data_IF_374034573407
#
_entry.id   IF_374034573407
#
_cell.length_a   1.000
_cell.length_b   1.000
_cell.length_c   1.000
_cell.angle_alpha   90.00
_cell.angle_beta   90.00
_cell.angle_gamma   90.00
#
_symmetry.space_group_name_H-M   'P 1'
#
loop_
_entity.id
_entity.type
_entity.pdbx_description
1 polymer ?
#
# COMPACT_ATOMS: atom_id res chain seq x y z
N UNK A 1 -0.46 28.17 19.02
CA UNK A 1 -0.92 27.32 19.03
C UNK A 1 0.09 25.89 19.65
N UNK A 2 -0.58 25.31 20.10
CA UNK A 2 0.49 24.54 21.04
C UNK A 2 1.06 23.30 19.50
N UNK A 3 2.28 22.99 19.63
CA UNK A 3 3.40 22.21 18.37
C UNK A 3 2.29 21.21 18.42
N UNK A 4 1.71 20.53 16.91
CA UNK A 4 1.24 19.41 17.23
C UNK A 4 2.38 18.43 16.81
N UNK A 5 1.87 17.26 17.97
CA UNK A 5 3.00 16.15 17.75
C UNK A 5 2.87 15.28 16.43
N UNK A 6 4.22 15.47 16.14
CA UNK A 6 4.74 14.70 14.88
C UNK A 6 3.15 13.21 14.31
N UNK A 7 3.14 12.96 12.90
CA UNK A 7 2.60 12.15 13.18
C UNK A 7 2.90 10.87 11.91
N UNK A 8 3.39 9.78 12.17
CA UNK A 8 4.31 8.93 11.30
C UNK A 8 2.99 8.03 10.49
N UNK A 9 3.21 8.09 8.98
CA UNK A 9 1.97 7.46 8.18
C UNK A 9 2.87 6.41 7.59
N UNK A 10 2.46 5.39 7.33
CA UNK A 10 3.05 4.19 6.69
C UNK A 10 2.30 3.33 5.31
N UNK A 11 2.67 4.10 4.18
CA UNK A 11 1.98 3.52 3.06
C UNK A 11 2.81 2.43 2.32
N UNK A 12 1.69 1.23 2.19
CA UNK A 12 1.96 0.18 1.74
C UNK A 12 0.84 -0.24 0.45
N UNK A 13 1.49 -0.11 -0.82
CA UNK A 13 0.76 -0.78 -1.81
C UNK A 13 0.71 -2.41 -2.26
N UNK A 14 0.45 -3.16 -2.81
CA UNK A 14 0.45 -4.33 -3.60
C UNK A 14 1.62 -3.80 -4.55
N UNK A 15 2.33 -4.71 -4.80
CA UNK A 15 3.47 -4.67 -5.91
C UNK A 15 3.26 -4.27 -7.55
N UNK A 16 2.38 -3.38 -7.27
CA UNK A 16 1.41 -3.58 -8.98
C UNK A 16 1.83 -2.28 -9.11
N UNK A 17 2.21 -1.69 -10.09
CA UNK A 17 2.38 -0.02 -10.90
C UNK A 17 1.07 0.79 -10.94
N UNK A 18 0.05 0.01 -11.15
CA UNK A 18 -1.35 0.66 -11.17
C UNK A 18 -1.28 1.21 -9.31
N UNK A 19 -0.85 0.25 -8.56
CA UNK A 19 -1.29 0.43 -7.04
C UNK A 19 -0.31 1.61 -6.19
N UNK A 20 0.85 0.75 -6.99
CA UNK A 20 1.61 1.96 -6.02
C UNK A 20 1.77 3.46 -6.02
N UNK A 21 1.95 3.59 -7.84
CA UNK A 21 2.24 5.32 -7.99
C UNK A 21 0.98 6.07 -7.63
N UNK A 22 -0.67 5.50 -7.42
CA UNK A 22 -1.50 6.94 -6.60
C UNK A 22 -1.22 6.68 -5.29
N UNK A 23 -0.73 5.71 -4.93
CA UNK A 23 -0.63 5.82 -3.51
C UNK A 23 0.76 7.28 -3.12
N UNK A 24 1.76 6.98 -4.02
CA UNK A 24 2.86 7.84 -3.66
C UNK A 24 2.66 8.97 -4.22
N UNK A 25 1.45 9.80 -5.17
CA UNK A 25 0.94 10.85 -5.34
C UNK A 25 0.10 11.06 -3.93
N UNK A 26 -0.49 10.49 -3.37
CA UNK A 26 -1.51 10.93 -1.95
C UNK A 26 -0.22 10.90 -1.04
N UNK A 27 0.74 10.04 -1.04
CA UNK A 27 2.16 10.41 0.38
C UNK A 27 3.11 11.59 -0.09
N UNK A 28 2.99 12.05 -1.36
CA UNK A 28 3.20 13.50 -1.67
C UNK A 28 2.78 14.59 -1.58
N UNK A 29 1.40 14.44 -1.60
CA UNK A 29 0.49 15.84 -1.11
C UNK A 29 0.54 15.48 0.41
N UNK A 30 0.33 14.69 1.57
CA UNK A 30 0.78 14.75 2.81
C UNK A 30 1.80 15.42 3.23
N UNK A 31 2.77 15.05 2.93
CA UNK A 31 4.36 15.71 3.25
C UNK A 31 3.97 16.79 2.68
N UNK A 32 3.59 17.50 1.69
CA UNK A 32 3.10 18.57 0.86
C UNK A 32 1.70 19.67 2.22
N UNK A 33 1.44 19.07 2.30
CA UNK A 33 0.25 19.81 3.31
C UNK A 33 0.25 20.09 4.44
N UNK A 34 1.46 18.99 5.49
CA UNK A 34 1.58 19.16 6.65
C UNK A 34 3.35 18.69 6.64
N UNK A 35 4.10 19.61 7.51
CA UNK A 35 5.77 19.57 8.39
C UNK A 35 5.76 18.52 9.38
N UNK A 36 4.45 18.53 9.53
CA UNK A 36 4.18 17.06 10.77
C UNK A 36 4.05 15.84 9.96
N UNK A 37 4.26 15.63 9.36
CA UNK A 37 3.88 14.39 9.03
C UNK A 37 5.20 13.63 8.42
N UNK A 38 5.37 12.67 8.81
CA UNK A 38 6.63 11.86 8.57
C UNK A 38 6.00 10.30 7.55
N UNK A 39 6.66 10.22 6.71
CA UNK A 39 6.22 9.19 5.67
C UNK A 39 6.90 8.20 5.61
N UNK A 40 6.44 6.95 5.79
CA UNK A 40 7.43 5.83 5.06
C UNK A 40 6.74 4.73 3.94
N UNK A 41 7.21 4.83 2.89
CA UNK A 41 6.48 3.88 1.67
C UNK A 41 7.28 2.55 2.07
N UNK A 42 6.62 1.18 2.16
CA UNK A 42 7.11 0.14 1.74
C UNK A 42 6.82 -0.51 0.74
N UNK A 43 8.14 -1.07 0.13
CA UNK A 43 7.66 -1.71 -1.87
C UNK A 43 8.43 -2.63 -1.61
N UNK A 44 8.70 -3.07 -3.30
CA UNK A 44 9.72 -3.77 -3.28
C UNK A 44 11.01 -3.18 -4.54
N UNK A 45 11.89 -3.84 -4.68
CA UNK A 45 12.99 -3.35 -5.43
C UNK A 45 12.51 -2.90 -6.90
N UNK A 46 11.44 -4.11 -7.33
CA UNK A 46 11.16 -3.11 -9.06
C UNK A 46 10.13 -1.92 -8.98
N UNK A 47 9.90 -1.19 -7.71
CA UNK A 47 9.16 0.14 -7.51
C UNK A 47 10.09 0.83 -7.30
N UNK A 48 11.44 0.53 -6.63
CA UNK A 48 12.26 1.67 -5.72
C UNK A 48 12.09 3.13 -6.43
N UNK A 49 12.60 2.81 -7.23
CA UNK A 49 13.02 4.32 -8.52
C UNK A 49 11.75 4.66 -9.11
N UNK A 50 10.80 3.88 -9.37
CA UNK A 50 9.98 4.41 -9.96
C UNK A 50 9.02 5.28 -8.67
N UNK A 51 8.87 4.52 -7.49
CA UNK A 51 8.36 5.53 -6.53
C UNK A 51 9.01 7.19 -5.91
N UNK A 52 10.46 6.63 -6.60
CA UNK A 52 11.02 8.24 -5.59
C UNK A 52 10.95 9.05 -6.66
N UNK A 53 11.22 8.29 -8.10
CA UNK A 53 10.62 9.66 -9.27
C UNK A 53 9.36 9.85 -9.33
N UNK A 54 8.20 9.11 -9.31
CA UNK A 54 6.90 9.13 -9.29
C UNK A 54 6.81 10.87 -8.01
N UNK A 55 6.98 10.35 -6.64
CA UNK A 55 7.29 11.40 -5.81
C UNK A 55 8.07 12.61 -5.95
N UNK A 56 9.16 12.68 -5.95
CA UNK A 56 9.85 13.67 -6.63
C UNK A 56 8.96 14.23 -7.79
N UNK A 57 8.30 14.17 -8.72
CA UNK A 57 7.83 14.61 -9.90
C UNK A 57 6.61 15.31 -9.55
N UNK A 58 5.73 14.87 -8.12
CA UNK A 58 4.83 15.22 -7.47
C UNK A 58 4.63 16.40 -6.56
N UNK A 59 6.03 16.30 -6.36
CA UNK A 59 6.52 17.48 -4.95
C UNK A 59 7.15 18.80 -6.15
N UNK A 60 8.18 18.40 -6.98
CA UNK A 60 8.28 19.84 -8.12
C UNK A 60 6.72 20.10 -9.13
N UNK A 61 6.16 18.99 -9.48
CA UNK A 61 5.02 19.83 -10.19
C UNK A 61 3.72 20.06 -9.19
N UNK A 62 3.67 20.12 -7.84
CA UNK A 62 3.11 21.03 -7.23
C UNK A 62 2.56 22.66 -7.64
N UNK A 63 1.43 23.00 -7.25
CA UNK A 63 0.76 24.42 -7.59
C UNK A 63 1.52 25.74 -7.60
N UNK A 64 2.11 26.82 -8.22
CA UNK A 64 2.96 27.58 -8.34
C UNK A 64 2.41 28.33 -7.02
N UNK A 65 1.51 28.00 -6.58
CA UNK A 65 1.43 28.63 -4.69
C UNK A 65 1.42 27.71 -3.85
N UNK A 66 2.49 26.32 -3.82
CA UNK A 66 2.68 25.61 -2.98
C UNK A 66 4.31 25.41 -3.29
N UNK A 67 5.19 25.27 -4.42
CA UNK A 67 5.99 25.61 -4.76
C UNK A 67 7.01 26.81 -4.14
N UNK A 68 6.07 28.14 -3.91
CA UNK A 68 6.99 29.10 -2.82
C UNK A 68 6.63 29.27 -1.39
N UNK A 69 5.83 27.99 -1.22
CA UNK A 69 5.61 28.14 0.41
C UNK A 69 6.79 26.93 0.90
N UNK A 70 7.05 25.59 0.34
CA UNK A 70 7.51 24.78 1.16
C UNK A 70 8.42 23.99 -0.04
N UNK A 71 9.52 24.03 0.89
CA UNK A 71 10.72 22.99 0.45
C UNK A 71 10.59 21.88 1.16
N UNK A 72 9.95 20.69 0.90
CA UNK A 72 9.75 19.75 1.77
C UNK A 72 11.22 18.83 1.94
N UNK A 73 11.62 18.93 3.48
CA UNK A 73 12.56 18.46 3.44
C UNK A 73 13.05 17.03 3.56
N UNK A 74 13.70 16.58 2.94
CA UNK A 74 13.88 14.92 2.73
C UNK A 74 13.81 14.19 3.77
N UNK A 75 14.01 14.48 5.09
CA UNK A 75 13.97 13.95 6.33
C UNK A 75 12.42 13.71 6.53
N UNK A 76 11.62 13.83 6.13
CA UNK A 76 9.88 13.74 6.15
C UNK A 76 9.69 12.43 5.50
N UNK A 77 10.62 12.18 4.71
CA UNK A 77 9.91 10.67 3.77
C UNK A 77 11.26 9.78 3.69
N UNK A 78 10.36 8.16 3.75
CA UNK A 78 11.02 7.30 3.12
C UNK A 78 10.74 6.49 2.31
N UNK A 79 11.37 5.62 1.65
CA UNK A 79 10.78 5.14 0.47
C UNK A 79 12.22 3.59 1.18
N UNK A 80 11.46 2.56 1.52
CA UNK A 80 11.90 0.87 1.58
C UNK A 80 11.74 0.29 1.10
N UNK A 81 12.66 -0.62 0.01
CA UNK A 81 12.40 -1.45 -0.37
C UNK A 81 12.67 -2.73 0.64
N UNK A 82 11.71 -3.54 0.78
CA UNK A 82 12.05 -5.11 1.67
C UNK A 82 12.51 -6.13 1.34
N UNK A 83 12.67 -5.82 0.00
CA UNK A 83 13.28 -7.43 -0.84
C UNK A 83 14.13 -6.79 -1.68
N UNK A 84 15.57 -7.10 -2.16
CA UNK A 84 16.46 -6.44 -2.90
C UNK A 84 16.57 -7.18 -4.35
N UNK A 85 16.15 -8.36 -4.27
CA UNK A 85 15.97 -9.03 -5.70
C UNK A 85 14.71 -10.00 -5.46
N UNK A 86 14.02 -9.69 -6.80
CA UNK A 86 12.78 -11.05 -7.18
C UNK A 86 12.60 -11.27 -8.78
N UNK A 87 12.51 -12.49 -8.45
CA UNK A 87 11.90 -12.71 -9.95
C UNK A 87 10.98 -12.27 -10.74
N UNK A 88 11.51 -11.10 -11.27
CA UNK A 88 10.05 -10.28 -12.01
C UNK A 88 9.01 -11.20 -13.30
N UNK A 89 9.60 -12.42 -13.49
CA UNK A 89 9.00 -13.53 -14.18
C UNK A 89 7.90 -13.81 -13.54
N UNK A 90 7.88 -14.16 -12.25
CA UNK A 90 6.27 -14.35 -11.56
C UNK A 90 5.65 -13.75 -10.57
N UNK A 91 5.20 -12.76 -10.89
CA UNK A 91 4.49 -11.20 -10.26
C UNK A 91 4.05 -11.77 -8.88
N UNK A 92 3.19 -13.51 -9.01
CA UNK A 92 2.90 -14.10 -7.92
C UNK A 92 3.88 -14.04 -6.68
N UNK A 93 4.37 -14.60 -6.92
CA UNK A 93 5.82 -14.85 -6.25
C UNK A 93 6.29 -13.55 -5.48
N UNK A 94 6.17 -12.27 -6.30
CA UNK A 94 6.31 -11.18 -5.94
C UNK A 94 6.14 -10.56 -4.77
N UNK A 95 4.60 -10.99 -4.76
CA UNK A 95 3.18 -10.05 -3.74
C UNK A 95 3.67 -10.93 -2.78
N UNK A 96 3.97 -12.64 -2.95
CA UNK A 96 3.77 -13.39 -1.71
C UNK A 96 5.06 -13.24 -0.51
N UNK A 97 6.45 -12.85 -1.47
CA UNK A 97 7.30 -12.27 -1.02
C UNK A 97 7.13 -10.90 -0.33
N UNK A 98 6.74 -9.85 -0.60
CA UNK A 98 6.55 -8.98 -0.31
C UNK A 98 5.80 -9.18 1.08
N UNK A 99 4.61 -9.71 1.06
CA UNK A 99 3.57 -10.11 2.26
C UNK A 99 4.69 -11.08 3.67
N UNK A 100 5.20 -11.15 3.10
CA UNK A 100 5.92 -12.49 3.90
C UNK A 100 7.07 -11.53 4.70
N UNK A 101 7.86 -10.30 4.08
CA UNK A 101 8.15 -9.08 4.41
C UNK A 101 8.05 -7.99 5.38
N UNK A 102 6.73 -7.99 5.24
CA UNK A 102 5.82 -7.02 5.56
C UNK A 102 5.83 -6.96 7.15
N UNK A 103 5.37 -7.96 7.87
CA UNK A 103 5.09 -8.54 9.38
C UNK A 103 6.81 -7.70 10.19
N UNK A 104 7.90 -8.55 9.99
CA UNK A 104 9.18 -7.85 10.09
C UNK A 104 9.75 -6.36 10.03
N UNK A 105 9.42 -6.09 8.97
CA UNK A 105 9.38 -4.51 8.97
C UNK A 105 8.64 -3.94 9.74
N UNK A 106 7.38 -3.90 10.15
CA UNK A 106 6.57 -3.40 10.71
C UNK A 106 6.90 -3.34 12.08
N UNK A 107 7.25 -4.44 12.33
CA UNK A 107 7.98 -4.44 14.11
C UNK A 107 8.79 -3.64 14.13
N UNK A 108 9.48 -3.56 13.57
CA UNK A 108 11.25 -3.01 13.69
C UNK A 108 10.27 -1.10 13.35
N UNK A 109 9.78 -0.81 12.91
CA UNK A 109 8.64 0.48 12.75
C UNK A 109 8.18 0.96 13.85
N UNK A 110 7.18 0.18 14.41
CA UNK A 110 6.68 -0.50 15.80
C UNK A 110 7.53 -0.06 16.88
N UNK A 111 8.41 -0.50 17.00
CA UNK A 111 9.81 -0.49 17.56
C UNK A 111 10.49 0.47 17.76
N UNK A 112 10.37 1.57 17.26
CA UNK A 112 11.24 2.94 17.05
C UNK A 112 12.66 2.84 16.54
N UNK A 113 12.83 1.48 15.72
CA UNK A 113 14.12 0.97 15.61
C UNK A 113 14.48 1.57 14.17
N UNK A 114 15.90 1.70 13.92
CA UNK A 114 16.78 1.77 12.24
C UNK A 114 15.98 0.68 11.33
N UNK A 115 15.47 1.00 10.29
CA UNK A 115 15.34 -0.09 8.93
C UNK A 115 15.98 0.03 8.12
N UNK A 116 16.63 -1.03 7.02
CA UNK A 116 17.48 -1.02 6.36
C UNK A 116 16.80 -1.51 4.95
N UNK A 117 17.16 -0.76 3.49
CA UNK A 117 16.44 -0.56 2.50
C UNK A 117 17.07 -1.82 1.82
N UNK A 118 16.34 -3.07 1.73
CA UNK A 118 17.07 -4.25 1.44
C UNK A 118 17.66 -4.18 -0.38
N UNK A 119 17.25 -3.22 -1.15
CA UNK A 119 18.28 -2.85 -2.84
C UNK A 119 19.34 -1.77 -2.21
N UNK A 120 19.27 -1.15 -1.71
CA UNK A 120 20.04 0.04 -1.40
C UNK A 120 21.18 0.14 -0.42
N UNK A 121 20.68 -0.95 0.46
CA UNK A 121 21.35 -0.83 1.64
C UNK A 121 21.08 0.33 3.01
N UNK A 122 20.61 1.67 2.40
CA UNK A 122 20.22 2.73 3.04
C UNK A 122 20.15 2.50 4.25
N UNK A 123 20.53 2.49 5.48
CA UNK A 123 19.90 2.61 6.65
C UNK A 123 19.28 3.86 7.29
N UNK A 124 17.75 3.84 7.20
CA UNK A 124 16.83 4.78 8.07
C UNK A 124 17.34 4.77 9.27
N UNK A 125 17.70 6.01 9.40
CA UNK A 125 17.45 6.31 10.95
C UNK A 125 16.22 5.54 11.99
N UNK A 126 16.24 5.58 13.22
CA UNK A 126 14.99 5.23 14.05
C UNK A 126 13.91 6.58 14.10
N UNK A 127 12.76 6.01 13.36
CA UNK A 127 11.50 7.62 13.52
C UNK A 127 10.53 7.11 15.07
N UNK A 128 9.86 8.11 14.64
CA UNK A 128 8.68 7.10 15.62
C UNK A 128 7.49 6.46 15.52
N UNK A 129 7.50 5.60 16.08
CA UNK A 129 6.06 4.74 15.76
C UNK A 129 5.00 4.81 14.94
N UNK A 130 4.89 4.23 13.73
CA UNK A 130 3.34 4.61 12.89
C UNK A 130 2.04 5.01 13.58
N UNK A 131 1.86 6.08 13.60
CA UNK A 131 0.59 6.44 13.90
C UNK A 131 -1.11 6.17 13.62
N UNK A 132 -0.78 5.91 12.09
CA UNK A 132 -1.48 5.12 11.01
C UNK A 132 -0.97 4.58 9.73
N UNK A 133 -1.84 3.73 9.34
CA UNK A 133 -1.62 3.00 7.82
C UNK A 133 -2.69 3.09 7.57
N UNK A 134 -1.80 3.24 5.87
CA UNK A 134 -2.70 2.94 4.28
C UNK A 134 -2.31 2.33 3.86
N UNK A 135 -3.35 1.54 3.52
CA UNK A 135 -3.16 -0.40 3.12
C UNK A 135 -3.63 -0.54 1.43
N UNK A 136 -2.83 -1.09 0.78
CA UNK A 136 -3.78 -1.51 0.01
C UNK A 136 -5.13 -2.44 0.02
N UNK A 137 -6.08 -2.27 -0.66
CA UNK A 137 -7.40 -3.31 -0.56
C UNK A 137 -7.18 -4.47 -0.43
N UNK A 138 -6.13 -4.88 -1.05
CA UNK A 138 -5.47 -6.60 -1.39
C UNK A 138 -4.87 -6.70 -0.42
N UNK A 139 -4.07 -5.88 0.60
CA UNK A 139 -2.87 -6.10 1.60
C UNK A 139 -3.44 -6.80 2.86
N UNK A 140 -4.19 -7.97 3.07
CA UNK A 140 -5.36 -8.98 3.75
C UNK A 140 -4.30 -9.45 4.86
N UNK A 141 -2.69 -10.04 4.31
CA UNK A 141 -1.81 -10.60 4.94
C UNK A 141 -1.07 -9.24 5.86
N UNK A 142 -1.12 -8.14 5.19
CA UNK A 142 -0.34 -7.37 6.14
C UNK A 142 -1.54 -6.80 7.11
N UNK A 143 -2.71 -6.55 6.88
CA UNK A 143 -3.41 -6.40 7.89
C UNK A 143 -3.60 -7.19 9.36
N UNK A 144 -3.61 -8.36 8.94
CA UNK A 144 -3.11 -9.84 9.73
C UNK A 144 -2.29 -9.09 10.72
N UNK A 145 -1.24 -9.15 9.75
CA UNK A 145 0.12 -8.64 10.75
C UNK A 145 0.29 -7.55 11.52
N UNK A 146 -0.30 -6.10 11.04
CA UNK A 146 -0.62 -5.49 11.64
C UNK A 146 -1.61 -5.84 12.84
N UNK A 147 -2.38 -6.45 12.87
CA UNK A 147 -3.44 -6.69 14.01
C UNK A 147 -2.78 -7.83 15.09
N UNK A 148 -2.00 -8.14 14.50
CA UNK A 148 -1.41 -9.48 15.53
C UNK A 148 -0.46 -8.22 16.15
N UNK A 149 0.25 -7.40 15.38
CA UNK A 149 1.26 -6.67 16.42
C UNK A 149 1.11 -5.67 16.99
N UNK A 150 -0.19 -4.56 16.94
CA UNK A 150 -0.84 -3.60 17.65
C UNK A 150 -2.09 -3.72 17.82
N UNK A 151 -2.75 -4.82 17.71
CA UNK A 151 -4.28 -4.85 17.63
C UNK A 151 -5.22 -4.22 17.34
N UNK A 152 -5.65 -3.20 17.95
CA UNK A 152 -6.53 -2.21 17.27
C UNK A 152 -5.72 -0.18 17.46
N UNK A 153 -4.39 -0.41 18.26
CA UNK A 153 -4.07 0.42 18.40
C UNK A 153 -3.47 1.52 17.64
N UNK A 154 -3.43 1.10 16.32
CA UNK A 154 -3.04 1.54 15.04
C UNK A 154 -4.33 1.79 13.82
N UNK A 155 -4.74 2.45 13.58
CA UNK A 155 -5.73 2.91 12.12
C UNK A 155 -5.07 2.34 11.76
N UNK A 156 -5.69 1.78 10.04
CA UNK A 156 -5.63 1.23 9.34
C UNK A 156 -6.42 1.29 8.09
N UNK A 157 -6.65 2.27 7.23
CA UNK A 157 -6.94 3.00 6.30
C UNK A 157 -6.92 1.95 5.06
N UNK A 158 -8.22 1.47 4.54
CA UNK A 158 -8.26 1.06 3.17
C UNK A 158 -7.70 1.51 2.11
N UNK A 159 -6.73 1.44 0.93
CA UNK A 159 -6.51 1.98 -0.27
C UNK A 159 -7.36 1.46 -1.21
N UNK A 160 -7.82 2.42 -2.15
CA UNK A 160 -9.35 1.52 -3.32
C UNK A 160 -8.54 2.20 -4.42
N UNK A 161 -7.76 1.44 -5.57
CA UNK A 161 -7.43 2.34 -6.38
C UNK A 161 -8.03 1.95 -7.89
N UNK A 162 -8.99 1.66 -7.62
CA UNK A 162 -9.92 1.44 -8.89
C UNK A 162 -10.87 1.76 -8.66
N UNK A 163 -12.09 2.36 -9.75
CA UNK A 163 -13.35 2.69 -10.07
C UNK A 163 -14.50 2.18 -9.05
N UNK A 164 -15.18 3.35 -7.91
CA UNK A 164 -16.66 2.44 -7.68
C UNK A 164 -17.42 1.03 -8.53
N UNK A 165 -17.26 1.16 -9.54
CA UNK A 165 -18.02 0.99 -10.67
C UNK A 165 -17.58 -0.84 -10.44
N UNK A 166 -16.03 -0.87 -10.31
CA UNK A 166 -15.76 -1.89 -10.66
C UNK A 166 -15.39 -2.62 -9.40
N UNK A 167 -15.61 -2.54 -8.16
CA UNK A 167 -15.76 -2.73 -6.59
C UNK A 167 -17.09 -2.95 -6.76
N UNK A 168 -17.73 -2.33 -6.93
CA UNK A 168 -19.42 -2.85 -6.98
C UNK A 168 -19.63 -3.95 -7.76
N UNK A 169 -19.24 -4.14 -8.99
CA UNK A 169 -19.28 -5.24 -9.86
C UNK A 169 -18.81 -6.35 -9.38
N UNK A 170 -17.36 -6.34 -8.87
CA UNK A 170 -17.10 -7.39 -7.94
C UNK A 170 -17.41 -8.15 -6.66
N UNK A 171 -17.25 -6.77 -5.49
CA UNK A 171 -17.68 -7.42 -4.68
C UNK A 171 -19.40 -6.82 -3.98
N UNK A 172 -20.09 -6.00 -4.86
CA UNK A 172 -21.24 -5.51 -4.46
C UNK A 172 -22.82 -6.42 -4.57
N UNK A 173 -23.65 -6.37 -3.97
CA UNK A 173 -24.93 -7.09 -3.93
C UNK A 173 -25.47 -6.95 -5.51
N UNK A 174 -26.32 -7.81 -5.79
CA UNK A 174 -26.92 -7.56 -6.91
C UNK A 174 -27.90 -6.96 -7.15
N UNK A 175 -28.41 -5.95 -6.21
CA UNK A 175 -29.83 -5.12 -6.21
C UNK A 175 -28.97 -4.25 -6.65
N UNK A 176 -27.36 -3.49 -6.73
CA UNK A 176 -26.74 -2.58 -7.24
C UNK A 176 -25.78 -2.97 -8.46
N UNK A 177 -26.19 -3.96 -8.83
CA UNK A 177 -25.37 -4.65 -10.27
C UNK A 177 -23.62 -5.11 -9.92
N UNK A 178 -23.98 -5.73 -8.66
CA UNK A 178 -22.70 -6.45 -8.48
C UNK A 178 -22.81 -8.10 -8.93
N UNK A 179 -21.87 -8.96 -8.73
CA UNK A 179 -22.59 -9.81 -8.88
C UNK A 179 -22.58 -10.73 -8.24
N UNK A 180 -22.87 -10.39 -6.80
CA UNK A 180 -23.59 -11.36 -5.91
C UNK A 180 -22.82 -12.63 -5.14
N UNK A 181 -23.65 -13.86 -4.36
CA UNK A 181 -22.63 -15.27 -4.69
C UNK A 181 -22.35 -15.48 -6.13
N UNK A 182 -21.10 -14.89 -6.58
CA UNK A 182 -20.50 -15.73 -8.23
C UNK A 182 -20.40 -17.47 -7.69
N UNK A 183 -19.59 -17.33 -6.98
CA UNK A 183 -19.17 -18.80 -6.52
C UNK A 183 -20.53 -19.55 -6.32
N UNK A 184 -21.61 -19.42 -5.71
CA UNK A 184 -22.54 -20.34 -5.81
C UNK A 184 -23.43 -20.15 -7.09
N UNK A 185 -23.38 -19.29 -7.85
CA UNK A 185 -24.17 -19.44 -9.16
C UNK A 185 -22.90 -20.35 -9.78
N UNK A 186 -21.87 -20.30 -10.17
CA UNK A 186 -20.83 -21.20 -10.61
C UNK A 186 -20.77 -22.56 -10.15
N UNK A 187 -21.42 -22.65 -8.78
CA UNK A 187 -21.86 -24.27 -8.65
C UNK A 187 -22.94 -24.93 -9.02
N UNK A 188 -23.94 -23.60 -9.08
CA UNK A 188 -25.59 -24.30 -9.43
C UNK A 188 -25.40 -24.90 -11.31
N UNK A 189 -24.37 -24.02 -11.68
CA UNK A 189 -24.37 -24.23 -12.89
C UNK A 189 -23.42 -25.02 -13.60
N UNK A 190 -22.49 -25.49 -12.93
CA UNK A 190 -22.24 -26.93 -13.37
C UNK A 190 -22.82 -27.82 -12.31
N UNK A 191 -23.72 -27.57 -11.61
CA UNK A 191 -24.65 -28.90 -11.05
C UNK A 191 -25.78 -29.46 -12.45
N UNK A 192 -26.40 -27.99 -13.24
CA UNK A 192 -26.94 -28.07 -14.08
C UNK A 192 -26.41 -28.70 -15.77
N UNK A 193 -25.59 -28.35 -15.67
CA UNK A 193 -24.76 -28.60 -17.27
C UNK A 193 -23.54 -30.38 -17.15
N UNK A 194 -23.48 -31.16 -16.05
CA UNK A 194 -22.72 -31.82 -15.41
C UNK A 194 -21.15 -31.30 -16.03
N UNK A 195 -20.52 -29.86 -16.13
CA UNK A 195 -19.72 -29.66 -16.40
C UNK A 195 -18.67 -29.11 -14.98
N UNK A 196 -17.24 -29.08 -15.03
CA UNK A 196 -16.95 -28.84 -14.34
C UNK A 196 -16.66 -27.28 -13.60
N UNK A 197 -16.93 -27.02 -12.28
CA UNK A 197 -17.10 -25.53 -11.75
C UNK A 197 -15.88 -24.52 -12.45
N UNK A 198 -14.92 -24.72 -13.02
CA UNK A 198 -13.95 -23.97 -13.09
C UNK A 198 -13.97 -24.02 -14.77
N UNK A 199 -14.48 -25.32 -15.43
CA UNK A 199 -14.94 -24.53 -16.82
C UNK A 199 -16.47 -24.05 -17.33
N UNK A 200 -17.05 -23.52 -16.17
CA UNK A 200 -18.11 -22.59 -16.06
C UNK A 200 -18.08 -21.49 -15.82
N UNK A 201 -16.81 -21.29 -14.57
CA UNK A 201 -16.27 -19.82 -14.12
C UNK A 201 -15.77 -19.17 -14.92
N UNK A 202 -15.42 -19.93 -16.02
CA UNK A 202 -14.51 -19.52 -17.37
C UNK A 202 -14.99 -18.36 -18.31
N UNK A 203 -16.16 -19.29 -18.56
CA UNK A 203 -17.33 -18.41 -19.61
C UNK A 203 -17.96 -17.24 -19.10
#
# INVERSE_FOLDING_TARGET
>A
MAPSNPSHLLLVALPAWGHARPLAALGARLVTESDTVLLTILTTSIHLEKLRFEIDRQLETGSPALQRIRQVPASLYAIIALIASVDASNPLAVIGEFAASYAPAYEVLVQAKSITCATTGTVFEAAIAPTAIILDFFGIPQLHATRALTGRTVPVLAWVTGGASTFIRNWGPESIGGSGDFGGKVAAEAARTGKPALEVGEQ
#
